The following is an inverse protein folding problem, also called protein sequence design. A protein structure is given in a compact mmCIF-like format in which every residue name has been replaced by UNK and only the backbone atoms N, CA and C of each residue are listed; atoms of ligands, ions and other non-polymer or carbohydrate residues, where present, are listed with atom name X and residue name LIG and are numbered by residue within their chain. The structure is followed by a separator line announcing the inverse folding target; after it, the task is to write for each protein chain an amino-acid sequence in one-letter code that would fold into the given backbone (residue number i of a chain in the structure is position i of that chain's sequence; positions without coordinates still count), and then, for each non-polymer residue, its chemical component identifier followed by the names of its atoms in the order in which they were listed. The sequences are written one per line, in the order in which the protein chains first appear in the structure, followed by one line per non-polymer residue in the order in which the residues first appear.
data_IF_383050455328
#
_entry.id   IF_383050455328
#
_cell.length_a   1.000
_cell.length_b   1.000
_cell.length_c   1.000
_cell.angle_alpha   90.00
_cell.angle_beta   90.00
_cell.angle_gamma   90.00
#
_symmetry.space_group_name_H-M   'P 1'
#
loop_
_entity.id
_entity.type
_entity.pdbx_description
1 polymer ?
#
# COMPACT_ATOMS: atom_id res chain seq x y z
N UNK A 1 42.21 58.24 -29.89
CA UNK A 1 40.78 58.76 -29.05
C UNK A 1 40.54 57.16 -28.69
N UNK A 2 40.41 57.64 -26.77
CA UNK A 2 39.66 56.25 -26.35
C UNK A 2 40.47 54.82 -26.08
N UNK A 3 41.22 54.52 -24.90
CA UNK A 3 40.79 54.66 -23.45
C UNK A 3 40.37 52.96 -23.06
N UNK A 4 41.23 52.57 -22.84
CA UNK A 4 41.76 52.22 -21.01
C UNK A 4 40.55 51.06 -20.50
N UNK A 5 41.18 50.04 -19.84
CA UNK A 5 40.45 48.71 -19.15
C UNK A 5 40.83 47.72 -19.14
N UNK A 6 41.40 46.56 -19.10
CA UNK A 6 42.36 45.84 -17.73
C UNK A 6 41.00 45.26 -17.09
N UNK A 7 41.21 43.88 -17.18
CA UNK A 7 40.65 43.35 -15.73
C UNK A 7 39.43 42.44 -15.59
N UNK A 8 39.50 41.31 -15.57
CA UNK A 8 38.83 40.52 -14.18
C UNK A 8 38.18 39.61 -14.02
N UNK A 9 37.85 38.24 -13.81
CA UNK A 9 37.59 37.43 -12.95
C UNK A 9 36.22 36.65 -13.19
N UNK A 10 36.22 35.38 -13.24
CA UNK A 10 35.34 34.12 -13.11
C UNK A 10 34.36 34.33 -13.43
N UNK A 11 33.71 33.23 -14.05
CA UNK A 11 32.55 32.90 -14.14
C UNK A 11 32.28 32.14 -12.46
N UNK A 12 31.46 33.03 -11.68
CA UNK A 12 31.11 32.23 -10.74
C UNK A 12 30.61 30.71 -11.40
N UNK A 13 31.13 30.28 -10.02
CA UNK A 13 30.98 28.92 -9.36
C UNK A 13 29.78 29.44 -8.47
N UNK A 14 28.64 29.40 -8.83
CA UNK A 14 27.66 29.06 -7.61
C UNK A 14 27.29 28.49 -6.55
N UNK A 15 28.70 29.07 -5.39
CA UNK A 15 28.78 28.00 -4.02
C UNK A 15 27.20 28.77 -3.54
N UNK A 16 26.87 27.42 -2.81
CA UNK A 16 25.29 27.16 -2.32
C UNK A 16 25.20 28.19 -0.95
N UNK A 17 24.23 28.96 -1.47
CA UNK A 17 23.84 30.22 -0.18
C UNK A 17 23.19 28.95 0.56
N UNK A 18 23.83 28.62 1.75
CA UNK A 18 23.00 28.31 2.82
C UNK A 18 22.07 28.89 3.67
N UNK A 19 20.69 28.04 3.69
CA UNK A 19 19.90 29.00 4.23
C UNK A 19 19.62 28.97 6.07
N UNK A 20 20.19 30.39 6.37
CA UNK A 20 20.15 30.20 7.91
C UNK A 20 19.13 30.59 8.53
N UNK A 21 18.63 30.03 9.29
CA UNK A 21 17.39 30.64 10.71
C UNK A 21 18.16 31.00 11.56
N UNK A 22 18.41 32.34 11.77
CA UNK A 22 19.34 32.41 13.01
C UNK A 22 20.79 31.88 13.01
N UNK A 23 21.23 31.72 14.26
CA UNK A 23 22.55 30.85 14.41
C UNK A 23 22.88 29.44 13.19
N UNK A 24 21.48 28.48 12.85
CA UNK A 24 21.46 27.62 12.67
C UNK A 24 21.37 27.64 11.09
N UNK A 25 22.65 26.94 10.51
CA UNK A 25 22.55 27.33 8.93
C UNK A 25 21.87 25.75 8.77
N UNK A 26 20.99 25.76 7.68
CA UNK A 26 20.13 24.56 7.49
C UNK A 26 21.08 23.56 6.29
N UNK A 27 21.43 22.46 6.57
CA UNK A 27 22.14 21.75 5.55
C UNK A 27 21.46 21.77 4.42
N UNK A 28 21.80 21.92 3.36
CA UNK A 28 21.73 21.06 1.70
C UNK A 28 21.19 19.85 1.86
N UNK A 29 20.22 19.42 1.60
CA UNK A 29 19.76 18.17 1.17
C UNK A 29 20.84 16.93 0.57
N UNK A 30 21.95 17.71 0.14
CA UNK A 30 23.11 16.74 -0.73
C UNK A 30 24.29 16.85 0.52
N UNK A 31 24.32 17.33 1.50
CA UNK A 31 24.91 17.80 2.57
C UNK A 31 24.65 16.30 3.56
N UNK A 32 23.12 16.63 4.25
CA UNK A 32 22.58 15.82 4.93
C UNK A 32 20.92 15.53 4.70
N UNK A 33 20.50 14.22 4.85
CA UNK A 33 19.37 13.63 3.91
C UNK A 33 18.64 14.76 5.35
N UNK A 34 17.40 14.85 4.40
CA UNK A 34 16.16 15.96 5.50
C UNK A 34 15.16 14.54 6.18
N UNK A 35 14.46 14.82 7.36
CA UNK A 35 13.89 13.91 7.89
C UNK A 35 12.58 14.81 7.66
N UNK A 36 11.26 14.32 7.23
CA UNK A 36 10.58 15.23 7.18
C UNK A 36 8.91 14.25 8.01
N UNK A 37 7.90 14.10 8.95
CA UNK A 37 7.16 12.81 8.84
C UNK A 37 7.54 11.45 8.84
N UNK A 38 8.97 11.33 8.97
CA UNK A 38 9.37 9.51 8.74
C UNK A 38 9.78 9.13 7.58
N UNK A 39 9.73 10.50 6.23
CA UNK A 39 10.19 10.14 4.96
C UNK A 39 11.66 10.69 5.32
N UNK A 40 12.58 9.94 4.77
CA UNK A 40 13.83 10.38 4.37
C UNK A 40 14.37 11.23 2.90
N UNK A 41 14.69 12.17 2.73
CA UNK A 41 14.91 12.73 1.29
C UNK A 41 16.34 12.88 1.47
N UNK A 42 17.17 11.88 0.46
CA UNK A 42 18.71 11.83 -0.01
C UNK A 42 18.24 12.57 -0.67
N UNK A 43 19.81 12.94 -1.64
CA UNK A 43 19.96 13.96 -3.06
C UNK A 43 19.80 13.12 -4.04
N UNK A 44 19.27 11.42 -3.80
CA UNK A 44 18.82 10.85 -4.95
C UNK A 44 17.63 10.97 -5.18
N UNK A 45 16.92 11.53 -4.32
CA UNK A 45 15.30 11.71 -4.21
C UNK A 45 14.47 10.26 -4.79
N UNK A 46 15.28 9.15 -4.39
CA UNK A 46 14.73 7.98 -5.06
C UNK A 46 14.29 7.04 -3.72
N UNK A 47 13.30 6.75 -3.42
CA UNK A 47 12.54 6.09 -2.15
C UNK A 47 13.47 4.45 -2.02
N UNK A 48 14.07 4.42 -3.16
CA UNK A 48 15.12 3.15 -3.06
C UNK A 48 16.16 2.42 -1.86
N UNK A 49 16.59 3.57 -0.70
CA UNK A 49 17.31 3.34 -0.16
C UNK A 49 16.27 2.84 0.81
N UNK A 50 15.04 3.41 1.55
CA UNK A 50 13.93 3.11 2.20
C UNK A 50 13.06 2.02 2.11
N UNK A 51 12.74 1.65 1.05
CA UNK A 51 12.25 0.09 0.74
C UNK A 51 13.49 -1.07 0.69
N UNK A 52 14.42 -0.87 0.86
CA UNK A 52 15.42 -1.72 0.93
C UNK A 52 15.52 -2.07 2.59
N UNK A 53 15.20 -0.79 3.13
CA UNK A 53 15.66 -0.96 4.88
C UNK A 53 14.97 -1.74 5.25
N UNK A 54 13.04 -1.17 4.99
CA UNK A 54 11.83 -2.07 4.94
C UNK A 54 12.17 -3.20 4.73
N UNK A 55 12.74 -4.21 3.89
CA UNK A 55 12.88 -5.21 3.74
C UNK A 55 13.95 -5.89 4.32
N UNK A 56 14.73 -5.27 5.18
CA UNK A 56 15.67 -6.03 5.80
C UNK A 56 15.28 -5.93 7.66
N UNK A 57 14.08 -4.86 7.53
CA UNK A 57 13.52 -4.67 9.12
C UNK A 57 12.85 -5.49 8.99
N UNK A 58 11.60 -5.86 8.31
CA UNK A 58 10.91 -7.13 7.93
C UNK A 58 11.51 -8.65 8.32
N UNK A 59 12.71 -8.67 7.75
CA UNK A 59 13.55 -9.70 7.84
C UNK A 59 14.10 -10.10 9.21
N UNK A 60 14.66 -8.86 9.86
CA UNK A 60 14.97 -9.27 11.52
C UNK A 60 13.65 -9.45 12.37
N UNK A 61 12.21 -8.53 11.91
CA UNK A 61 11.39 -8.78 12.56
C UNK A 61 10.72 -10.13 12.50
N UNK A 62 10.86 -10.63 11.25
CA UNK A 62 10.31 -12.18 10.82
C UNK A 62 11.16 -13.33 11.43
N UNK A 63 12.55 -12.89 11.56
CA UNK A 63 13.89 -13.89 12.18
C UNK A 63 13.39 -13.77 14.35
N UNK A 64 13.37 -12.69 14.49
CA UNK A 64 13.17 -12.59 15.74
C UNK A 64 11.63 -13.43 16.39
N UNK A 65 10.33 -13.19 15.25
CA UNK A 65 9.21 -14.37 15.96
C UNK A 65 9.79 -15.49 15.60
N UNK A 66 10.24 -15.64 14.38
CA UNK A 66 10.45 -17.43 14.30
C UNK A 66 11.16 -17.92 15.50
N UNK A 67 12.24 -17.22 15.76
CA UNK A 67 13.22 -17.70 17.15
C UNK A 67 13.11 -17.54 18.39
N UNK A 68 11.65 -16.70 18.80
CA UNK A 68 10.65 -16.34 19.83
C UNK A 68 10.64 -17.76 20.78
N UNK A 69 10.72 -18.85 20.51
CA UNK A 69 10.39 -19.85 20.93
C UNK A 69 8.61 -20.11 21.64
N UNK A 70 8.02 -19.48 20.37
CA UNK A 70 6.59 -19.21 20.90
C UNK A 70 5.79 -20.29 20.04
N UNK A 71 4.41 -20.90 20.46
CA UNK A 71 3.83 -21.51 19.21
C UNK A 71 3.67 -20.99 18.16
N UNK A 72 2.95 -21.71 17.09
CA UNK A 72 2.91 -20.94 15.44
C UNK A 72 1.56 -20.17 15.80
N UNK A 73 0.81 -20.65 16.11
CA UNK A 73 -0.21 -19.72 16.36
C UNK A 73 -0.03 -18.01 17.00
N UNK A 74 0.51 -17.68 17.84
CA UNK A 74 1.15 -16.46 18.46
C UNK A 74 1.81 -16.14 17.76
N UNK A 75 2.95 -16.27 16.95
CA UNK A 75 3.45 -15.83 16.01
C UNK A 75 2.80 -15.69 14.78
N UNK A 76 1.61 -16.15 14.06
CA UNK A 76 1.28 -15.76 13.37
C UNK A 76 0.00 -14.51 14.07
N UNK A 77 0.03 -14.23 15.08
CA UNK A 77 -1.32 -13.54 16.03
C UNK A 77 -0.54 -12.00 15.59
N UNK A 78 0.99 -12.30 16.56
CA UNK A 78 2.11 -10.97 16.13
C UNK A 78 2.40 -10.67 14.53
N UNK A 79 2.19 -11.10 13.70
CA UNK A 79 2.46 -11.19 12.39
C UNK A 79 1.15 -9.81 12.09
N UNK A 80 -0.01 -10.63 12.80
CA UNK A 80 -1.21 -9.98 11.97
C UNK A 80 -1.33 -8.31 12.53
N UNK A 81 -1.45 -8.42 14.00
CA UNK A 81 -1.69 -7.59 14.79
C UNK A 81 -0.37 -6.62 14.78
N UNK A 82 0.77 -6.48 14.77
CA UNK A 82 1.99 -6.08 15.26
C UNK A 82 2.82 -5.67 14.01
N UNK A 83 3.76 -6.81 13.58
CA UNK A 83 4.17 -6.87 12.19
C UNK A 83 3.59 -6.09 10.99
N UNK A 84 2.44 -6.24 10.79
CA UNK A 84 1.56 -6.04 9.46
C UNK A 84 1.01 -4.09 9.62
N UNK A 85 0.48 -3.68 10.66
CA UNK A 85 0.26 -2.38 10.60
C UNK A 85 1.88 -1.86 10.97
N UNK A 86 2.96 -1.89 11.78
CA UNK A 86 4.16 -1.19 11.33
C UNK A 86 4.94 -1.69 9.89
N UNK A 87 4.53 -2.38 9.17
CA UNK A 87 5.22 -2.75 7.66
C UNK A 87 4.28 -1.74 7.22
N UNK A 88 3.05 -1.53 7.16
CA UNK A 88 1.91 -1.04 5.94
C UNK A 88 2.47 0.65 5.93
N UNK A 89 2.94 1.22 7.44
CA UNK A 89 3.38 2.67 7.34
C UNK A 89 4.75 3.06 6.41
N UNK A 90 5.47 2.48 6.24
CA UNK A 90 6.60 3.09 5.77
C UNK A 90 5.98 2.18 4.29
N UNK A 91 5.42 1.45 3.93
CA UNK A 91 4.79 0.95 2.16
C UNK A 91 3.89 2.34 2.04
N UNK A 92 3.04 3.40 2.85
CA UNK A 92 2.38 4.23 2.24
C UNK A 92 3.08 4.99 2.37
N UNK A 93 4.27 5.60 3.00
CA UNK A 93 5.24 6.73 3.10
C UNK A 93 5.45 7.13 1.76
N UNK A 94 6.75 5.62 1.30
CA UNK A 94 7.17 5.88 -0.07
C UNK A 94 6.60 5.05 -1.02
N UNK A 95 7.25 5.71 -2.07
CA UNK A 95 6.48 5.52 -3.28
C UNK A 95 6.94 4.07 -4.13
N UNK A 96 6.01 2.93 -3.61
CA UNK A 96 6.12 1.68 -3.50
C UNK A 96 5.82 0.76 -4.48
N UNK A 97 6.03 0.32 -5.39
CA UNK A 97 5.42 -0.63 -6.44
C UNK A 97 5.25 -1.35 -6.49
N UNK A 98 3.61 -2.09 -6.82
CA UNK A 98 3.37 -3.43 -6.25
C UNK A 98 3.86 -4.40 -6.31
N UNK A 99 5.02 -4.62 -7.10
CA UNK A 99 5.88 -5.93 -7.30
C UNK A 99 6.89 -6.09 -6.52
N UNK A 100 6.78 -5.28 -5.62
CA UNK A 100 7.79 -5.12 -4.33
C UNK A 100 7.17 -5.29 -3.40
N UNK A 101 5.69 -5.43 -2.94
CA UNK A 101 5.05 -5.85 -1.78
C UNK A 101 4.86 -7.36 -2.34
N UNK A 102 4.93 -7.47 -3.45
CA UNK A 102 4.19 -8.95 -3.89
C UNK A 102 5.29 -9.82 -3.73
N UNK A 103 6.86 -9.26 -3.78
CA UNK A 103 8.16 -9.91 -3.32
C UNK A 103 8.17 -10.00 -1.60
N UNK A 104 7.63 -8.93 -0.88
CA UNK A 104 7.62 -9.16 0.93
C UNK A 104 6.50 -10.26 0.99
N UNK A 105 5.43 -9.91 0.11
CA UNK A 105 4.27 -11.29 0.41
C UNK A 105 4.84 -12.62 0.54
N UNK A 106 5.46 -12.69 -0.03
CA UNK A 106 6.23 -14.06 -0.92
C UNK A 106 7.14 -14.30 0.49
N UNK A 107 7.83 -13.59 1.05
CA UNK A 107 8.87 -13.62 2.15
C UNK A 107 7.78 -14.15 3.47
N UNK A 108 7.08 -13.28 3.75
CA UNK A 108 6.01 -13.35 4.46
C UNK A 108 5.23 -14.71 4.75
N UNK A 109 4.53 -15.20 3.50
CA UNK A 109 3.90 -16.21 2.94
C UNK A 109 4.78 -17.87 3.56
N UNK A 110 6.39 -17.58 3.73
CA UNK A 110 7.09 -18.83 3.93
C UNK A 110 7.17 -19.20 5.33
N UNK A 111 7.33 -18.15 5.94
CA UNK A 111 6.87 -18.16 7.51
C UNK A 111 5.83 -18.40 7.89
N UNK A 112 5.00 -17.80 7.55
CA UNK A 112 3.58 -17.80 7.85
C UNK A 112 3.15 -19.50 7.89
N UNK A 113 3.30 -20.12 6.31
CA UNK A 113 3.32 -21.80 6.15
C UNK A 113 4.01 -22.39 7.44
N UNK A 114 5.49 -21.95 7.51
CA UNK A 114 6.40 -22.85 8.60
C UNK A 114 5.62 -22.72 9.73
N UNK A 115 5.08 -21.63 10.11
CA UNK A 115 4.67 -21.66 12.09
C UNK A 115 3.71 -22.01 12.05
N UNK A 116 2.95 -22.02 11.13
CA UNK A 116 1.09 -22.93 10.90
C UNK A 116 1.38 -24.62 10.90
N UNK A 117 2.87 -25.16 10.66
CA UNK A 117 2.61 -26.32 9.64
C UNK A 117 1.93 -26.75 8.57
N UNK A 118 1.79 -25.55 7.54
CA UNK A 118 1.33 -25.57 6.46
C UNK A 118 2.30 -26.92 5.49
N UNK A 119 1.63 -27.29 4.59
CA UNK A 119 2.51 -27.77 3.33
C UNK A 119 2.98 -26.13 2.39
N UNK A 120 4.28 -26.60 2.33
CA UNK A 120 5.19 -25.49 1.31
C UNK A 120 4.71 -25.57 0.36
N UNK A 121 4.00 -26.27 -0.22
CA UNK A 121 3.26 -26.47 -2.02
C UNK A 121 1.77 -25.52 -1.59
N UNK A 122 0.99 -25.63 -0.09
CA UNK A 122 0.13 -24.61 -0.53
C UNK A 122 -0.17 -23.53 -0.70
N UNK A 123 -0.87 -22.91 -1.71
CA UNK A 123 -1.31 -21.68 -2.63
C UNK A 123 -1.39 -20.50 -1.33
N UNK A 124 -0.26 -19.35 -1.64
CA UNK A 124 -0.72 -18.27 -1.13
C UNK A 124 -2.59 -17.65 -1.16
N UNK A 125 -3.13 -17.85 -2.52
CA UNK A 125 -4.76 -17.95 -2.43
C UNK A 125 -5.67 -18.81 -0.67
N UNK A 126 -5.32 -19.82 -0.82
CA UNK A 126 -5.61 -20.70 0.60
C UNK A 126 -4.90 -19.75 1.51
N UNK A 127 -4.30 -19.11 1.86
CA UNK A 127 -3.69 -17.97 3.01
C UNK A 127 -4.10 -17.58 3.32
N UNK A 128 -4.66 -16.45 2.02
CA UNK A 128 -5.55 -15.07 2.74
C UNK A 128 -6.83 -14.90 2.30
N UNK A 129 -6.84 -16.35 1.34
CA UNK A 129 -8.87 -15.99 0.78
C UNK A 129 -9.59 -16.36 1.91
N UNK A 130 -10.78 -15.55 1.38
CA UNK A 130 -11.86 -15.47 2.22
C UNK A 130 -12.82 -16.09 1.90
N UNK A 131 -13.18 -16.57 0.82
CA UNK A 131 -13.48 -17.55 0.04
C UNK A 131 -13.57 -19.07 0.08
N UNK A 132 -11.76 -19.31 0.61
CA UNK A 132 -12.04 -20.60 0.87
C UNK A 132 -12.13 -20.81 1.77
N UNK A 133 -12.43 -22.67 1.59
CA UNK A 133 -12.87 -23.72 2.67
C UNK A 133 -12.33 -23.70 4.33
N UNK A 134 -10.73 -23.17 3.78
CA UNK A 134 -9.63 -22.93 4.94
C UNK A 134 -9.61 -20.99 4.93
N UNK A 135 -10.42 -21.23 6.08
CA UNK A 135 -10.59 -19.69 6.67
C UNK A 135 -9.74 -18.94 7.19
N UNK A 136 -8.51 -19.10 7.01
CA UNK A 136 -7.72 -18.09 8.76
C UNK A 136 -7.82 -16.79 8.25
N UNK A 137 -7.38 -16.19 9.62
CA UNK A 137 -7.65 -14.92 9.91
C UNK A 137 -6.35 -14.25 9.58
N UNK A 138 -5.79 -14.23 8.56
CA UNK A 138 -4.86 -14.07 7.58
C UNK A 138 -4.81 -12.91 6.89
N UNK A 139 -4.78 -11.49 6.99
CA UNK A 139 -4.43 -10.50 5.75
C UNK A 139 -3.23 -10.38 5.04
N UNK A 140 -4.09 -10.27 3.36
CA UNK A 140 -2.70 -10.86 2.72
C UNK A 140 -1.96 -8.77 2.64
N UNK A 141 -0.77 -8.76 2.71
CA UNK A 141 0.37 -7.52 2.28
C UNK A 141 -0.26 -6.99 1.02
N UNK A 142 -0.76 -7.29 -0.03
CA UNK A 142 -0.57 -6.91 -1.00
C UNK A 142 -2.20 -6.01 -0.76
N UNK A 143 -2.81 -6.86 -0.35
CA UNK A 143 -4.43 -6.30 -0.15
C UNK A 143 -4.90 -5.51 1.05
N UNK A 144 -3.73 -5.39 1.98
CA UNK A 144 -4.47 -4.22 2.79
C UNK A 144 -2.69 -2.87 2.11
N UNK A 145 -2.27 -2.94 1.69
CA UNK A 145 -1.89 -2.22 0.27
C UNK A 145 -2.47 -1.61 -0.26
N UNK A 146 -3.06 -2.45 -1.01
CA UNK A 146 -4.16 -1.59 -1.97
C UNK A 146 -5.46 -0.78 -1.46
N UNK A 147 -5.66 -1.39 -0.13
CA UNK A 147 -6.42 -0.79 0.47
C UNK A 147 -6.06 0.62 1.42
N UNK A 148 -5.32 0.36 1.51
CA UNK A 148 -4.43 1.65 2.44
C UNK A 148 -3.88 2.78 1.13
N UNK A 149 -3.23 2.22 0.01
CA UNK A 149 -3.35 3.45 -0.85
C UNK A 149 -4.84 3.97 -1.65
N UNK A 150 -5.84 3.09 -1.80
CA UNK A 150 -6.90 4.06 -1.94
C UNK A 150 -7.37 4.64 -1.17
N UNK A 151 -7.47 4.19 0.59
CA UNK A 151 -7.45 5.37 1.69
C UNK A 151 -6.90 6.32 1.53
N UNK A 152 -5.89 6.70 0.96
CA UNK A 152 -4.92 7.67 0.79
C UNK A 152 -6.05 8.36 0.15
N UNK A 153 -5.67 8.15 -1.78
CA UNK A 153 -6.53 8.85 -2.88
C UNK A 153 -7.34 9.27 -2.42
N UNK A 154 -8.51 8.51 -1.39
CA UNK A 154 -9.97 9.25 -1.26
C UNK A 154 -9.85 9.99 0.00
N UNK A 155 -8.28 10.13 1.13
CA UNK A 155 -8.64 11.48 1.84
C UNK A 155 -8.01 12.40 1.31
N UNK A 156 -7.02 12.43 -0.15
CA UNK A 156 -6.72 13.87 -0.77
C UNK A 156 -7.89 14.63 -1.52
N UNK A 157 -8.71 13.42 -2.41
CA UNK A 157 -10.09 13.48 -2.80
C UNK A 157 -10.85 14.01 -2.14
N UNK A 158 -11.37 13.82 -1.29
CA UNK A 158 -12.50 14.14 -0.31
C UNK A 158 -12.07 15.31 0.83
N UNK A 159 -10.63 15.84 0.41
CA UNK A 159 -10.26 16.59 2.27
C UNK A 159 -10.72 17.48 2.02
N UNK A 160 -11.05 18.43 3.63
CA UNK A 160 -11.96 19.19 3.80
C UNK A 160 -10.80 20.79 2.86
N UNK A 161 -9.68 20.80 3.16
CA UNK A 161 -8.65 21.89 2.43
C UNK A 161 -9.11 21.87 0.92
N UNK A 162 -9.71 22.87 0.65
CA UNK A 162 -9.62 22.99 -0.89
C UNK A 162 -7.88 23.07 -1.62
N UNK A 163 -6.41 23.45 -1.16
CA UNK A 163 -5.54 23.34 -1.61
C UNK A 163 -4.86 21.98 -1.80
N UNK A 164 -5.18 21.22 -0.68
CA UNK A 164 -5.04 19.83 -1.02
C UNK A 164 -6.03 18.82 -2.14
N UNK A 165 -7.29 19.07 -1.88
CA UNK A 165 -8.13 18.49 -2.78
C UNK A 165 -7.68 19.69 -4.34
N UNK A 166 -7.22 20.51 -4.14
CA UNK A 166 -7.01 21.43 -5.63
C UNK A 166 -5.72 20.82 -6.25
N UNK A 167 -4.42 20.33 -5.75
CA UNK A 167 -3.47 19.96 -5.47
C UNK A 167 -3.01 18.51 -6.97
N UNK A 168 -4.07 17.97 -6.94
CA UNK A 168 -4.15 16.52 -7.97
C UNK A 168 -3.17 15.46 -7.22
N UNK A 169 -3.05 15.58 -6.18
CA UNK A 169 -1.69 14.79 -6.18
C UNK A 169 -2.23 12.95 -6.31
N UNK A 170 -1.07 12.60 -7.28
CA UNK A 170 -1.39 11.55 -7.85
C UNK A 170 -0.22 10.62 -6.78
N UNK A 171 -0.87 9.11 -6.16
CA UNK A 171 -0.17 8.01 -5.72
C UNK A 171 0.56 7.44 -6.47
N UNK A 172 1.74 7.47 -6.48
CA UNK A 172 3.11 6.73 -7.21
C UNK A 172 2.80 5.09 -6.76
N UNK A 173 1.96 3.83 -7.42
CA UNK A 173 1.84 2.90 -6.91
C UNK A 173 2.68 1.56 -8.20
N UNK A 174 3.52 2.02 -8.53
CA UNK A 174 3.84 1.41 -10.11
C UNK A 174 3.25 1.16 -11.63
N UNK A 175 3.90 0.50 -12.22
CA UNK A 175 2.95 0.37 -13.52
C UNK A 175 2.22 -0.63 -13.51
N UNK A 176 2.14 -1.68 -12.84
CA UNK A 176 1.15 -2.93 -12.40
C UNK A 176 -0.30 -2.48 -12.18
N UNK A 177 -0.30 -1.59 -11.05
CA UNK A 177 -1.65 -0.82 -10.54
C UNK A 177 -1.85 -0.01 -9.81
N UNK A 178 -2.62 0.85 -10.53
CA UNK A 178 -2.93 2.14 -10.14
C UNK A 178 -4.12 2.34 -9.19
N UNK A 179 -3.97 3.27 -7.76
CA UNK A 179 -4.86 3.52 -7.26
C UNK A 179 -5.76 4.25 -7.09
N UNK A 180 -5.80 5.30 -7.98
CA UNK A 180 -7.05 6.15 -8.74
C UNK A 180 -7.82 5.60 -9.40
N UNK A 181 -7.19 4.54 -10.39
CA UNK A 181 -8.42 3.63 -11.11
C UNK A 181 -8.58 2.87 -10.93
N UNK A 182 -8.55 2.01 -9.70
CA UNK A 182 -9.13 1.11 -8.62
C UNK A 182 -10.05 1.90 -7.88
N UNK A 183 -9.84 3.07 -7.20
CA UNK A 183 -11.03 3.34 -6.80
C UNK A 183 -11.86 3.96 -7.87
N UNK A 184 -11.68 4.99 -8.88
CA UNK A 184 -12.61 4.80 -9.83
C UNK A 184 -13.30 3.57 -10.49
N UNK A 185 -12.89 2.91 -11.12
CA UNK A 185 -13.54 1.37 -10.68
C UNK A 185 -14.44 0.91 -9.90
N UNK A 186 -14.00 0.91 -8.74
CA UNK A 186 -14.71 0.71 -7.51
C UNK A 186 -15.80 1.51 -7.34
N UNK A 187 -15.99 2.54 -7.33
CA UNK A 187 -16.73 3.45 -7.38
C UNK A 187 -18.38 3.08 -8.62
N UNK A 188 -17.86 3.14 -9.88
CA UNK A 188 -18.65 2.44 -11.01
C UNK A 188 -19.46 0.79 -10.96
N UNK A 189 -18.40 0.01 -9.96
CA UNK A 189 -19.19 -1.11 -9.67
C UNK A 189 -20.01 -0.61 -8.64
N UNK A 190 -19.80 -0.02 -7.64
CA UNK A 190 -21.08 -0.29 -6.45
C UNK A 190 -21.95 0.66 -7.20
N UNK A 191 -22.19 1.49 -8.11
CA UNK A 191 -23.07 2.71 -8.71
C UNK A 191 -24.18 1.15 -9.28
N UNK A 192 -23.52 0.41 -10.02
CA UNK A 192 -23.73 -0.52 -11.16
C UNK A 192 -24.64 -1.34 -10.36
N UNK A 193 -23.77 -2.18 -8.74
CA UNK A 193 -24.77 -2.37 -7.87
C UNK A 193 -25.85 -2.21 -7.43
N UNK A 194 -26.01 -0.58 -7.12
CA UNK A 194 -27.04 0.48 -6.56
C UNK A 194 -28.23 -0.16 -8.33
N UNK A 195 -27.56 0.37 -9.12
CA UNK A 195 -28.80 -0.03 -10.31
C UNK A 195 -29.33 -1.11 -10.81
N UNK A 196 -28.55 -2.10 -10.40
CA UNK A 196 -28.66 -3.76 -10.49
C UNK A 196 -29.89 -4.11 -9.69
N UNK A 197 -29.68 -3.67 -7.90
CA UNK A 197 -30.81 -3.65 -7.09
C UNK A 197 -30.32 -5.25 -6.32
N UNK A 198 -31.85 -5.46 -5.97
CA UNK A 198 -31.64 -7.01 -5.51
C UNK A 198 -31.72 -8.11 -6.03
N UNK A 199 -30.62 -9.18 -6.42
CA UNK A 199 -31.00 -9.64 -7.10
C UNK A 199 -31.21 -11.24 -6.28
N UNK A 200 -31.88 -12.12 -6.42
CA UNK A 200 -32.43 -13.35 -6.15
C UNK A 200 -30.63 -14.13 -5.97
N UNK A 201 -30.06 -14.76 -4.65
CA UNK A 201 -29.21 -15.45 -4.51
C UNK A 201 -29.47 -16.78 -3.80
N UNK A 202 -29.31 -17.73 -4.96
CA UNK A 202 -29.55 -18.96 -4.78
C UNK A 202 -31.11 -19.12 -5.01
N UNK A 203 -31.96 -20.08 -3.64
CA UNK A 203 -33.27 -20.48 -3.64
C UNK A 203 -34.04 -19.59 -3.04
N UNK A 204 -32.85 -18.79 -1.92
CA UNK A 204 -33.51 -17.28 -0.65
C UNK A 204 -34.23 -16.90 -1.30
N UNK A 205 -34.71 -16.00 -2.31
CA UNK A 205 -35.54 -15.53 -3.11
C UNK A 205 -35.28 -13.84 -3.33
N UNK A 206 -36.10 -12.68 -3.24
CA UNK A 206 -35.71 -11.53 -3.27
C UNK A 206 -35.97 -11.10 -1.80
N UNK A 207 -34.82 -10.26 -1.29
CA UNK A 207 -35.11 -9.18 -0.36
C UNK A 207 -34.05 -9.75 0.91
N UNK A 208 -33.65 -11.36 0.90
CA UNK A 208 -32.73 -11.86 2.06
C UNK A 208 -31.85 -11.76 2.18
N UNK A 209 -31.18 -10.55 1.37
CA UNK A 209 -29.59 -10.04 1.90
C UNK A 209 -29.89 -8.48 1.53
N UNK A 210 -29.68 -8.19 2.78
CA UNK A 210 -29.35 -6.55 2.91
C UNK A 210 -28.17 -6.04 1.88
N UNK A 211 -28.40 -5.30 1.33
CA UNK A 211 -27.10 -4.50 0.48
C UNK A 211 -26.75 -3.17 0.91
N UNK A 212 -25.60 -2.89 1.19
CA UNK A 212 -24.74 -1.54 1.28
C UNK A 212 -25.30 -0.74 0.29
N UNK A 213 -26.02 0.36 0.50
CA UNK A 213 -26.41 1.55 -0.51
C UNK A 213 -25.35 2.37 -0.59
N UNK A 214 -24.72 2.29 -1.75
CA UNK A 214 -23.99 3.02 -2.00
C UNK A 214 -24.05 4.79 -2.20
N UNK A 215 -25.50 4.96 -3.01
CA UNK A 215 -26.36 6.40 -3.11
C UNK A 215 -26.20 6.69 -2.17
N UNK A 216 -26.97 6.10 -0.51
CA UNK A 216 -26.97 7.06 0.63
C UNK A 216 -26.00 7.40 1.52
N UNK A 217 -24.69 6.67 0.81
CA UNK A 217 -23.70 6.48 1.96
C UNK A 217 -23.04 7.51 1.39
N UNK A 218 -22.58 8.52 2.92
CA UNK A 218 -21.89 9.63 2.86
C UNK A 218 -20.46 9.61 3.70
N UNK A 219 -19.54 10.48 3.19
CA UNK A 219 -18.32 10.94 4.21
C UNK A 219 -17.49 9.42 4.58
N UNK A 220 -17.46 9.25 5.70
CA UNK A 220 -16.43 8.11 6.26
C UNK A 220 -17.65 6.71 5.50
N UNK A 221 -18.62 6.44 5.94
CA UNK A 221 -19.50 5.34 5.10
C UNK A 221 -19.41 4.89 3.64
N UNK A 222 -19.31 5.73 2.85
CA UNK A 222 -18.78 5.92 1.15
C UNK A 222 -17.33 5.64 1.59
N UNK A 223 -16.71 5.97 1.66
CA UNK A 223 -15.53 5.54 1.62
C UNK A 223 -14.91 4.12 1.99
N UNK A 224 -16.19 3.88 3.06
CA UNK A 224 -15.35 1.81 3.64
C UNK A 224 -16.23 1.02 2.60
N UNK A 225 -17.32 1.73 1.89
CA UNK A 225 -17.82 1.06 1.11
C UNK A 225 -16.47 0.45 -0.16
N UNK A 226 -16.70 1.68 -0.63
CA UNK A 226 -15.26 1.63 -1.78
C UNK A 226 -14.15 0.78 -1.24
N UNK A 227 -13.67 0.81 -0.09
CA UNK A 227 -12.43 0.12 0.35
C UNK A 227 -12.66 -1.25 0.64
N UNK A 228 -14.56 -1.41 0.73
CA UNK A 228 -14.64 -3.35 0.96
C UNK A 228 -14.66 -3.60 -0.32
N UNK A 229 -15.46 -2.86 -1.39
CA UNK A 229 -15.21 -3.21 -2.39
C UNK A 229 -14.34 -3.46 -3.24
N UNK A 230 -12.65 -3.07 -3.09
CA UNK A 230 -11.36 -2.98 -3.39
C UNK A 230 -11.03 -4.40 -2.70
N UNK A 231 -11.54 -4.84 -1.39
CA UNK A 231 -11.10 -5.91 -0.81
C UNK A 231 -11.84 -7.23 -1.91
N UNK A 232 -12.80 -6.71 -2.01
CA UNK A 232 -13.78 -8.19 -2.90
C UNK A 232 -13.28 -7.91 -4.10
N UNK A 233 -12.34 -6.97 -5.28
CA UNK A 233 -11.55 -7.18 -6.15
C UNK A 233 -10.92 -7.94 -5.98
N UNK A 234 -9.92 -7.85 -4.81
CA UNK A 234 -8.71 -8.23 -4.67
C UNK A 234 -9.40 -10.15 -4.61
N UNK A 235 -10.10 -10.32 -3.93
CA UNK A 235 -10.56 -11.38 -3.53
C UNK A 235 -11.18 -12.42 -4.80
N UNK A 236 -11.69 -11.99 -5.82
CA UNK A 236 -12.56 -11.99 -7.24
C UNK A 236 -11.07 -12.51 -7.92
N UNK A 237 -9.75 -11.67 -7.65
CA UNK A 237 -8.62 -12.06 -8.53
C UNK A 237 -7.93 -13.31 -8.25
N UNK A 238 -8.12 -13.16 -7.14
CA UNK A 238 -7.98 -14.86 -6.13
C UNK A 238 -8.62 -15.68 -6.41
N UNK A 239 -9.86 -16.17 -6.98
CA UNK A 239 -10.56 -16.84 -7.09
C UNK A 239 -10.83 -17.35 -8.82
N UNK A 240 -10.82 -16.09 -9.83
CA UNK A 240 -10.23 -16.49 -11.07
C UNK A 240 -8.93 -17.38 -11.18
N UNK A 241 -7.81 -16.93 -10.48
CA UNK A 241 -6.35 -17.33 -10.60
C UNK A 241 -7.02 -18.87 -9.94
N UNK A 242 -7.54 -19.30 -9.15
CA UNK A 242 -7.88 -20.75 -8.36
C UNK A 242 -8.96 -21.63 -9.18
N UNK A 243 -9.79 -20.63 -10.09
CA UNK A 243 -10.35 -21.31 -10.66
C UNK A 243 -9.68 -22.07 -12.42
N UNK A 244 -8.40 -21.03 -12.21
CA UNK A 244 -7.48 -21.47 -13.29
C UNK A 244 -6.66 -22.90 -12.90
N UNK A 245 -6.67 -22.64 -11.64
CA UNK A 245 -5.30 -24.26 -11.08
C UNK A 245 -6.17 -25.47 -11.55
N UNK A 246 -7.13 -25.71 -11.06
CA UNK A 246 -7.99 -27.16 -11.32
C UNK A 246 -8.06 -27.73 -12.45
N UNK A 247 -7.81 -26.90 -13.24
CA UNK A 247 -7.16 -27.01 -14.94
C UNK A 247 -6.14 -27.92 -15.16
N UNK A 248 -4.98 -28.12 -14.34
CA UNK A 248 -3.97 -28.46 -14.46
C UNK A 248 -3.26 -29.89 -13.41
N UNK A 249 -4.52 -30.20 -13.05
CA UNK A 249 -4.53 -31.30 -12.71
C UNK A 249 -5.32 -32.25 -13.64
N UNK A 250 -4.97 -32.44 -14.91
CA UNK A 250 -5.26 -33.74 -15.62
C UNK A 250 -4.02 -34.28 -16.16
#
# INVERSE_FOLDING_TARGET
MSVLLRNCHEHDRQVGRGFALGETTIPSVTEKPVKSLEKIFDSSLKDSGAIKQTKRDLTIWLTAIDKSGLPGKFKAWIYQHGVLPRLLWPLSVYEVPTSTVEALEKSISQFLRRWLGLPRSLSSIALYGHSTKLHLLLSGLSEEFKVTRSREVLMYRDSRDIKVTAAGILLKTGRKWQAQEAVTKAEVRLRHKTLVGSVATGRAGFGCFPRPRYDLAHGKERRRLIQDEIRAEVEEERYTKMAGMSKQGA
#
